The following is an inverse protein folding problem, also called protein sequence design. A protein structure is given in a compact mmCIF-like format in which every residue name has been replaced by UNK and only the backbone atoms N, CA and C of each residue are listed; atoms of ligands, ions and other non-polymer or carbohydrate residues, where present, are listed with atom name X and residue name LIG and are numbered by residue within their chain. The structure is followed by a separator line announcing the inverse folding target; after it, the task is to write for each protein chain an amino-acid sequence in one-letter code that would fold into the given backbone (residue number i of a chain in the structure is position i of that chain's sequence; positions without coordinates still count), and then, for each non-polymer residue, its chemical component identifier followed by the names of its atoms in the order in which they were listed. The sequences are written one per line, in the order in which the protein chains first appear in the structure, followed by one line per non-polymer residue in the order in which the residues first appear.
data_IF_408512371943
#
_entry.id   IF_408512371943
#
_cell.length_a   1.000
_cell.length_b   1.000
_cell.length_c   1.000
_cell.angle_alpha   90.00
_cell.angle_beta   90.00
_cell.angle_gamma   90.00
#
_symmetry.space_group_name_H-M   'P 1'
#
loop_
_entity.id
_entity.type
_entity.pdbx_description
1 polymer ?
#
# COMPACT_ATOMS: atom_id res chain seq x y z
N UNK A 1 65.36 11.40 -37.87
CA UNK A 1 64.59 9.84 -37.44
C UNK A 1 63.78 9.80 -36.00
N UNK A 2 62.84 10.68 -35.65
CA UNK A 2 61.73 10.20 -34.45
C UNK A 2 60.81 9.49 -35.15
N UNK A 3 60.26 8.69 -34.53
CA UNK A 3 58.65 8.42 -34.76
C UNK A 3 57.87 8.94 -33.73
N UNK A 4 56.72 9.39 -34.39
CA UNK A 4 55.91 9.76 -32.84
C UNK A 4 54.90 8.89 -32.88
N UNK A 5 54.56 7.99 -31.75
CA UNK A 5 53.92 7.13 -31.20
C UNK A 5 52.91 8.07 -30.64
N UNK A 6 51.18 7.25 -31.60
CA UNK A 6 50.06 7.81 -31.26
C UNK A 6 49.63 6.92 -30.29
N UNK A 7 49.70 7.12 -29.08
CA UNK A 7 48.81 6.44 -27.90
C UNK A 7 47.10 6.75 -28.10
N UNK A 8 46.53 6.13 -29.01
CA UNK A 8 44.84 6.53 -28.78
C UNK A 8 44.13 5.68 -27.72
N UNK A 9 44.31 6.39 -26.06
CA UNK A 9 43.63 6.38 -24.89
C UNK A 9 41.72 6.27 -25.45
N UNK A 10 41.48 5.17 -25.07
CA UNK A 10 39.96 4.16 -25.32
C UNK A 10 39.48 4.72 -23.75
N UNK A 11 38.51 5.67 -24.01
CA UNK A 11 37.66 5.94 -23.13
C UNK A 11 36.57 5.05 -22.71
N UNK A 12 36.54 3.91 -21.86
CA UNK A 12 35.29 3.22 -21.65
C UNK A 12 34.58 3.86 -21.15
N UNK A 13 33.36 4.27 -21.47
CA UNK A 13 32.59 4.98 -20.84
C UNK A 13 31.20 4.02 -20.33
N UNK A 14 31.16 3.96 -18.84
CA UNK A 14 30.30 3.13 -18.35
C UNK A 14 28.95 3.69 -18.37
N UNK A 15 28.53 3.48 -19.12
CA UNK A 15 26.82 3.66 -19.20
C UNK A 15 26.35 2.63 -18.15
N UNK A 16 26.02 3.39 -16.99
CA UNK A 16 25.01 2.92 -15.72
C UNK A 16 23.56 3.08 -16.32
N UNK A 17 23.06 2.12 -16.86
CA UNK A 17 21.49 2.58 -17.10
C UNK A 17 21.07 2.37 -15.79
N UNK A 18 20.39 3.61 -15.07
CA UNK A 18 19.75 3.77 -13.98
C UNK A 18 18.26 2.84 -14.44
N UNK A 19 17.93 1.60 -14.17
CA UNK A 19 16.61 1.03 -14.11
C UNK A 19 16.13 1.43 -13.10
N UNK A 20 15.03 3.14 -13.10
CA UNK A 20 14.33 3.75 -12.56
C UNK A 20 13.62 2.05 -11.91
N UNK A 21 12.94 1.89 -10.66
CA UNK A 21 11.96 0.70 -10.30
C UNK A 21 10.78 1.11 -11.05
N UNK A 22 9.98 0.14 -11.81
CA UNK A 22 8.72 -0.25 -12.61
C UNK A 22 7.95 0.49 -11.20
N UNK A 23 6.65 2.00 -11.93
CA UNK A 23 5.31 2.08 -10.97
C UNK A 23 4.63 1.11 -10.69
N UNK A 24 3.96 0.53 -9.85
CA UNK A 24 3.39 -0.70 -9.46
C UNK A 24 1.80 0.06 -10.11
N UNK A 25 1.33 -1.21 -10.80
CA UNK A 25 -0.21 -0.83 -11.32
C UNK A 25 -1.06 -1.81 -10.23
N UNK A 26 -2.43 -1.03 -10.17
CA UNK A 26 -3.24 -2.11 -9.46
C UNK A 26 -4.22 -2.17 -10.23
N UNK A 27 -5.01 -3.48 -10.16
CA UNK A 27 -6.25 -3.42 -11.30
C UNK A 27 -7.59 -3.00 -10.42
N UNK A 28 -8.86 -3.16 -10.51
CA UNK A 28 -10.02 -3.04 -10.45
C UNK A 28 -10.34 -2.71 -8.42
N UNK A 29 -11.27 -2.17 -7.66
CA UNK A 29 -11.16 -1.65 -6.69
C UNK A 29 -12.47 -2.65 -6.64
N UNK A 30 -12.29 -2.99 -5.12
CA UNK A 30 -13.26 -3.93 -4.82
C UNK A 30 -13.62 -3.58 -3.25
N UNK A 31 -15.09 -3.22 -2.79
CA UNK A 31 -15.39 -2.98 -1.59
C UNK A 31 -15.01 -3.82 -0.23
N UNK A 32 -14.17 -3.51 0.83
CA UNK A 32 -14.20 -4.29 1.68
C UNK A 32 -15.20 -4.31 2.48
N UNK A 33 -15.42 -5.09 2.49
CA UNK A 33 -17.21 -5.63 3.60
C UNK A 33 -16.52 -6.27 5.28
N UNK A 34 -17.01 -5.42 5.68
CA UNK A 34 -16.84 -5.45 7.61
C UNK A 34 -17.90 -5.94 8.18
N UNK A 35 -17.99 -7.12 8.12
CA UNK A 35 -19.40 -7.64 8.66
C UNK A 35 -19.81 -6.73 9.92
N UNK A 36 -20.40 -6.70 10.51
CA UNK A 36 -20.97 -5.82 12.15
C UNK A 36 -20.53 -4.26 12.23
N UNK A 37 -20.08 -3.83 10.91
CA UNK A 37 -19.67 -2.48 10.89
C UNK A 37 -20.99 -1.82 10.97
N UNK A 38 -21.22 -0.70 11.26
CA UNK A 38 -22.30 0.13 10.75
C UNK A 38 -22.24 1.53 10.87
N UNK A 39 -21.01 1.99 11.32
CA UNK A 39 -20.57 3.28 10.97
C UNK A 39 -18.92 3.37 10.21
N UNK A 40 -18.35 4.55 10.15
CA UNK A 40 -17.56 5.04 9.33
C UNK A 40 -15.65 4.33 9.71
N UNK A 41 -15.54 3.53 8.28
CA UNK A 41 -13.77 3.33 8.58
C UNK A 41 -12.96 3.90 7.84
N UNK A 42 -12.06 4.26 8.89
CA UNK A 42 -11.14 5.39 7.99
C UNK A 42 -9.60 5.13 7.90
N UNK A 43 -8.95 5.61 7.12
CA UNK A 43 -7.31 5.35 7.49
C UNK A 43 -6.86 3.88 8.05
N UNK A 44 -7.08 2.79 6.91
CA UNK A 44 -7.20 1.80 7.43
C UNK A 44 -5.09 1.03 7.61
N UNK A 45 -5.17 0.32 8.37
CA UNK A 45 -3.85 -0.50 8.54
C UNK A 45 -3.99 -2.03 8.21
N UNK A 46 -3.52 -2.35 7.52
CA UNK A 46 -3.38 -4.17 7.56
C UNK A 46 -1.97 -4.52 8.20
N UNK A 47 -2.23 -5.40 8.95
CA UNK A 47 -1.49 -5.99 9.89
C UNK A 47 -0.52 -6.55 9.14
N UNK A 48 0.60 -6.84 9.67
CA UNK A 48 1.57 -7.38 9.00
C UNK A 48 2.00 -9.08 8.31
N UNK A 49 1.61 -9.80 9.36
CA UNK A 49 0.26 -11.06 8.89
C UNK A 49 -0.63 -11.22 7.55
N UNK A 50 -1.36 -9.77 8.09
CA UNK A 50 -2.64 -9.96 7.15
C UNK A 50 -3.77 -10.11 7.67
N UNK A 51 -3.87 -10.40 8.92
CA UNK A 51 -4.76 -11.31 9.67
C UNK A 51 -5.57 -9.98 10.15
N UNK A 52 -5.07 -9.22 10.41
CA UNK A 52 -6.28 -7.71 11.09
C UNK A 52 -6.12 -6.85 10.57
N UNK A 53 -7.39 -5.88 9.92
CA UNK A 53 -7.66 -4.95 9.76
C UNK A 53 -7.64 -3.69 10.81
N UNK A 54 -6.64 -2.64 11.12
CA UNK A 54 -7.19 -1.74 12.11
C UNK A 54 -7.57 -0.59 11.22
N UNK A 55 -8.55 0.48 11.91
CA UNK A 55 -9.06 1.60 11.32
C UNK A 55 -9.78 2.35 12.21
N UNK A 56 -9.62 4.11 12.19
CA UNK A 56 -10.43 5.11 12.72
C UNK A 56 -12.02 4.83 12.46
N UNK A 57 -12.52 5.33 12.79
CA UNK A 57 -13.99 5.92 13.03
C UNK A 57 -13.78 7.68 12.45
N UNK A 58 -14.79 8.10 11.88
CA UNK A 58 -14.61 9.19 11.56
C UNK A 58 -13.61 10.59 11.92
N UNK A 59 -12.78 10.82 11.55
CA UNK A 59 -11.82 11.97 12.19
C UNK A 59 -12.83 13.36 12.13
N UNK A 60 -13.11 13.47 13.14
CA UNK A 60 -14.11 14.60 13.61
C UNK A 60 -13.12 15.32 15.13
N UNK A 61 -11.94 15.04 15.30
CA UNK A 61 -11.33 15.40 16.60
C UNK A 61 -11.80 15.56 17.49
N UNK A 62 -13.49 14.94 17.76
CA UNK A 62 -14.50 14.77 18.96
C UNK A 62 -14.32 13.23 19.83
N UNK A 63 -14.16 12.52 18.58
CA UNK A 63 -14.95 11.16 18.96
C UNK A 63 -14.15 9.75 18.42
N UNK A 64 -13.22 10.40 17.48
CA UNK A 64 -12.44 9.74 16.92
C UNK A 64 -11.87 8.84 17.57
N UNK A 65 -12.04 7.46 17.07
CA UNK A 65 -11.40 5.90 17.87
C UNK A 65 -11.10 5.22 17.25
N UNK A 66 -9.87 4.57 17.28
CA UNK A 66 -9.53 2.78 16.59
C UNK A 66 -10.02 1.94 17.14
N UNK A 67 -10.55 1.07 15.82
CA UNK A 67 -11.14 -0.12 15.78
C UNK A 67 -10.33 -0.96 15.35
N UNK A 68 -10.41 -2.52 14.85
CA UNK A 68 -10.31 -3.52 14.56
C UNK A 68 -10.92 -4.66 14.16
N UNK A 69 -10.96 -5.01 12.96
CA UNK A 69 -11.40 -6.54 11.97
C UNK A 69 -10.89 -7.44 12.15
N UNK A 70 -11.04 -8.81 12.40
CA UNK A 70 -10.27 -9.76 11.57
C UNK A 70 -11.11 -10.61 10.31
N UNK A 71 -9.81 -11.03 9.74
CA UNK A 71 -9.91 -11.30 8.42
C UNK A 71 -10.46 -12.64 8.34
N UNK A 72 -11.38 -12.61 6.93
CA UNK A 72 -12.27 -13.93 6.63
C UNK A 72 -11.44 -13.73 5.12
N UNK A 73 -11.31 -12.77 4.35
CA UNK A 73 -10.63 -13.17 3.11
C UNK A 73 -10.13 -11.18 2.59
N UNK A 74 -9.36 -11.77 1.14
CA UNK A 74 -8.98 -10.42 1.51
C UNK A 74 -10.04 -9.22 1.01
N UNK A 75 -11.48 -9.27 0.85
CA UNK A 75 -11.77 -8.61 0.42
C UNK A 75 -13.32 -8.21 1.80
N UNK A 76 -13.27 -9.24 3.00
CA UNK A 76 -13.86 -9.39 3.92
C UNK A 76 -13.46 -9.15 5.53
N UNK A 77 -14.02 -8.52 5.96
CA UNK A 77 -13.52 -9.19 7.85
C UNK A 77 -14.63 -8.93 8.42
N UNK A 78 -14.41 -9.20 9.80
CA UNK A 78 -15.51 -9.54 10.72
C UNK A 78 -14.77 -8.56 11.95
N UNK A 79 -16.00 -7.66 12.12
CA UNK A 79 -15.51 -6.58 13.14
C UNK A 79 -15.97 -7.32 14.97
N UNK A 80 -14.38 -7.12 15.28
CA UNK A 80 -14.38 -7.46 16.46
C UNK A 80 -14.10 -6.39 17.76
N UNK A 81 -14.20 -4.99 17.56
CA UNK A 81 -14.90 -4.27 17.88
C UNK A 81 -12.97 -2.64 18.44
N UNK A 82 -13.63 -1.86 19.02
CA UNK A 82 -12.43 -1.19 19.91
C UNK A 82 -10.86 -1.57 19.81
N UNK A 83 -10.17 -1.05 19.51
CA UNK A 83 -8.68 -1.81 19.62
C UNK A 83 -8.50 -1.17 21.32
N UNK A 84 -7.94 -2.48 22.13
CA UNK A 84 -7.66 -2.88 23.48
C UNK A 84 -6.72 -1.75 24.12
N UNK A 85 -6.85 -0.76 25.33
CA UNK A 85 -6.07 -0.07 25.96
C UNK A 85 -5.52 1.53 24.97
N UNK A 86 -6.32 1.30 23.86
CA UNK A 86 -5.27 2.08 22.51
C UNK A 86 -6.16 3.66 22.78
N UNK A 87 -7.92 3.76 22.60
CA UNK A 87 -8.57 4.47 22.89
C UNK A 87 -8.57 4.83 24.48
N UNK A 88 -8.98 6.91 24.36
CA UNK A 88 -8.87 7.53 25.24
C UNK A 88 -10.33 7.15 25.67
N UNK A 89 -11.20 7.51 26.74
CA UNK A 89 -12.51 7.52 27.17
C UNK A 89 -13.08 8.98 27.41
N UNK A 90 -12.20 9.86 27.21
CA UNK A 90 -13.12 11.39 27.86
C UNK A 90 -13.12 11.82 26.60
N UNK A 91 -13.97 12.78 25.96
CA UNK A 91 -14.17 13.35 24.82
C UNK A 91 -13.90 14.91 25.24
N UNK A 92 -13.19 15.83 24.23
CA UNK A 92 -12.64 15.54 23.10
C UNK A 92 -11.37 14.31 22.58
N UNK A 93 -11.78 13.64 21.94
CA UNK A 93 -10.46 12.90 21.45
C UNK A 93 -10.32 12.41 20.37
N UNK A 94 -8.88 12.22 19.88
CA UNK A 94 -9.06 12.07 18.46
C UNK A 94 -7.50 10.55 19.30
N UNK A 95 -7.93 9.55 18.79
CA UNK A 95 -6.87 8.37 18.68
C UNK A 95 -7.40 7.94 16.89
N UNK A 96 -6.23 7.68 16.53
CA UNK A 96 -6.14 8.03 15.16
C UNK A 96 -4.60 7.45 14.91
N UNK A 97 -4.34 7.50 13.47
CA UNK A 97 -3.92 6.81 12.43
C UNK A 97 -3.00 5.23 13.24
N UNK A 98 -3.53 4.05 12.78
CA UNK A 98 -3.22 3.17 13.54
C UNK A 98 -1.63 2.30 12.56
N UNK A 99 -0.56 1.99 12.93
CA UNK A 99 0.55 1.24 12.56
C UNK A 99 1.13 0.49 13.38
N UNK A 100 1.24 -0.87 12.93
CA UNK A 100 1.78 -2.11 13.59
C UNK A 100 3.30 -2.78 13.22
N UNK A 101 3.89 -2.89 13.73
CA UNK A 101 5.33 -3.71 13.02
C UNK A 101 5.18 -5.52 13.47
N UNK A 102 6.22 -5.94 13.15
CA UNK A 102 6.25 -7.42 12.47
C UNK A 102 6.57 -8.11 14.44
N UNK A 103 6.55 -7.39 14.93
CA UNK A 103 6.93 -7.86 16.66
C UNK A 103 5.74 -7.39 17.33
N UNK A 104 4.74 -7.03 16.66
CA UNK A 104 3.78 -6.47 17.39
C UNK A 104 3.62 -4.93 18.77
N UNK A 105 4.51 -4.25 17.90
CA UNK A 105 4.70 -2.82 18.53
C UNK A 105 3.53 -1.92 17.55
N UNK A 106 2.30 -1.52 18.35
CA UNK A 106 1.42 -0.69 18.10
C UNK A 106 1.85 0.60 18.19
N UNK A 107 1.38 1.74 16.46
CA UNK A 107 1.62 2.89 17.22
C UNK A 107 0.22 3.73 16.69
N UNK A 108 0.11 4.84 17.58
CA UNK A 108 -0.85 5.67 17.19
C UNK A 108 -1.07 7.13 17.26
N UNK A 109 -0.92 7.94 16.16
CA UNK A 109 -1.60 9.52 16.64
C UNK A 109 -2.85 9.63 17.55
N UNK A 110 -2.05 10.79 18.65
CA UNK A 110 -3.72 10.80 19.27
C UNK A 110 -3.44 12.44 19.93
N UNK A 111 -4.11 12.80 19.52
CA UNK A 111 -3.90 14.45 20.48
C UNK A 111 -4.34 14.54 21.97
N UNK A 112 -4.00 12.92 22.65
CA UNK A 112 -3.81 13.08 24.05
C UNK A 112 -2.75 14.09 24.89
N UNK A 113 -3.11 14.65 25.44
CA UNK A 113 -2.00 16.15 26.35
C UNK A 113 -2.08 17.40 25.65
N UNK A 114 -2.05 16.89 24.08
CA UNK A 114 -2.14 18.31 22.90
C UNK A 114 -2.88 19.53 23.62
N UNK A 115 -2.39 20.54 23.65
CA UNK A 115 -0.99 21.10 23.68
C UNK A 115 0.04 21.10 24.94
N UNK A 116 -0.45 20.97 25.63
CA UNK A 116 0.52 20.96 26.73
C UNK A 116 1.98 20.10 26.45
N UNK A 117 1.96 19.01 25.59
CA UNK A 117 2.87 18.03 24.72
C UNK A 117 2.84 17.97 23.34
N UNK A 118 3.96 18.36 22.93
CA UNK A 118 3.77 17.96 21.24
C UNK A 118 3.99 16.51 20.72
N UNK A 119 4.02 16.09 21.70
CA UNK A 119 4.19 14.32 21.11
C UNK A 119 3.46 13.64 21.11
N UNK A 120 2.52 13.72 20.18
CA UNK A 120 1.23 13.33 19.84
C UNK A 120 1.13 11.87 19.36
N UNK A 121 2.45 11.12 19.02
CA UNK A 121 2.41 9.68 18.83
C UNK A 121 1.82 8.75 19.89
N UNK A 122 1.59 7.59 19.99
CA UNK A 122 2.14 6.85 21.51
C UNK A 122 2.07 5.47 20.83
N UNK A 123 2.92 4.96 21.46
CA UNK A 123 3.15 2.89 21.37
C UNK A 123 2.84 2.06 22.73
N UNK A 124 2.88 1.21 21.80
CA UNK A 124 2.36 -0.42 22.82
C UNK A 124 2.61 -1.43 22.23
N UNK A 125 3.12 -2.12 22.94
CA UNK A 125 3.76 -4.01 22.29
C UNK A 125 2.41 -4.83 22.67
N UNK A 126 1.93 -5.06 21.55
CA UNK A 126 0.92 -6.51 22.18
C UNK A 126 1.46 -7.85 22.13
N UNK A 127 1.13 -8.46 23.58
CA UNK A 127 1.71 -10.04 23.72
C UNK A 127 0.31 -10.78 23.77
N UNK A 128 0.69 -12.25 23.53
CA UNK A 128 -0.51 -13.02 23.39
C UNK A 128 -1.63 -12.96 24.76
N UNK A 129 -1.25 -12.28 26.02
CA UNK A 129 -1.91 -12.16 27.09
C UNK A 129 -1.79 -11.04 27.61
N UNK A 130 -1.13 -9.78 27.38
CA UNK A 130 -1.01 -8.82 28.37
C UNK A 130 -0.32 -8.01 27.48
N UNK A 131 0.04 -6.65 27.88
CA UNK A 131 0.72 -5.48 27.06
C UNK A 131 2.02 -5.20 27.49
N UNK A 132 2.71 -4.58 26.80
CA UNK A 132 4.19 -3.51 27.37
C UNK A 132 4.54 -2.49 26.91
N UNK A 133 5.50 -1.81 27.21
CA UNK A 133 5.77 -0.65 26.56
C UNK A 133 4.61 0.49 26.66
N UNK A 134 3.79 0.69 26.89
CA UNK A 134 2.85 1.92 26.44
C UNK A 134 2.95 3.20 27.11
N UNK A 135 3.09 4.13 26.18
CA UNK A 135 3.15 5.83 26.31
C UNK A 135 3.36 6.59 25.07
N UNK A 136 4.10 7.54 25.45
CA UNK A 136 4.63 8.41 24.19
C UNK A 136 5.51 8.06 23.53
N UNK A 137 5.27 7.99 22.22
CA UNK A 137 6.74 8.05 21.22
C UNK A 137 7.60 9.34 21.44
N UNK A 138 8.43 9.32 21.78
CA UNK A 138 9.53 10.19 22.11
C UNK A 138 10.46 10.74 20.90
N UNK A 139 10.61 11.51 20.51
CA UNK A 139 12.12 11.72 19.32
C UNK A 139 12.20 13.27 19.24
N UNK A 140 13.04 13.38 18.07
CA UNK A 140 13.52 14.57 17.63
C UNK A 140 12.91 15.25 16.43
N UNK A 141 11.74 14.52 16.09
CA UNK A 141 10.94 14.40 14.89
C UNK A 141 9.86 15.70 14.84
N UNK A 142 9.44 16.10 15.82
CA UNK A 142 8.46 16.79 16.25
C UNK A 142 8.66 18.12 16.05
N UNK A 143 7.93 19.01 15.89
CA UNK A 143 8.15 20.25 15.72
C UNK A 143 7.42 20.93 16.55
N UNK A 144 8.63 21.27 18.17
CA UNK A 144 7.51 21.83 19.32
C UNK A 144 7.11 23.30 19.05
N UNK A 145 6.15 23.64 18.38
CA UNK A 145 5.77 24.96 17.85
C UNK A 145 4.37 24.35 17.72
N UNK A 146 3.60 25.72 18.64
CA UNK A 146 1.76 25.88 18.52
C UNK A 146 1.44 25.56 17.02
N UNK A 147 0.34 24.46 16.73
CA UNK A 147 -0.45 24.16 15.82
C UNK A 147 0.22 23.15 14.87
N UNK A 148 1.62 22.88 15.36
CA UNK A 148 1.74 21.40 14.70
C UNK A 148 1.68 20.40 15.01
N UNK A 149 1.34 19.23 14.36
CA UNK A 149 1.62 18.13 15.05
C UNK A 149 1.74 16.64 14.05
N UNK A 150 1.90 15.82 14.58
CA UNK A 150 2.28 14.04 13.55
C UNK A 150 0.67 14.02 13.27
N UNK A 151 0.40 14.61 12.03
CA UNK A 151 -0.83 13.93 11.84
C UNK A 151 -1.25 12.67 11.20
N UNK A 152 -0.02 11.91 10.50
CA UNK A 152 0.03 10.45 10.07
C UNK A 152 1.19 10.35 10.50
N UNK A 153 1.73 8.52 10.95
CA UNK A 153 2.77 8.27 10.69
C UNK A 153 2.24 6.55 10.53
N UNK A 154 3.69 6.21 9.82
CA UNK A 154 3.82 4.18 9.57
C UNK A 154 5.32 3.81 9.74
N UNK A 155 4.95 2.70 10.47
CA UNK A 155 6.46 2.13 11.00
C UNK A 155 6.59 0.67 10.26
N UNK A 156 7.76 0.90 9.30
CA UNK A 156 7.81 0.06 8.54
C UNK A 156 8.16 -1.46 9.19
N UNK A 157 8.11 -2.19 8.62
CA UNK A 157 7.74 -4.36 8.82
C UNK A 157 8.87 -4.39 10.15
N UNK A 158 9.95 -4.17 10.21
CA UNK A 158 11.15 -4.07 11.00
C UNK A 158 11.05 -3.92 12.37
N UNK A 159 10.10 -2.52 12.24
CA UNK A 159 10.04 -1.62 13.37
C UNK A 159 11.47 -0.76 14.12
N UNK A 160 12.05 -0.75 12.73
CA UNK A 160 13.26 -0.09 13.39
C UNK A 160 13.29 1.49 12.61
N UNK A 161 12.17 1.86 11.63
CA UNK A 161 12.44 3.10 10.51
C UNK A 161 10.37 3.39 10.58
N UNK A 162 10.58 4.62 11.32
CA UNK A 162 9.31 5.44 11.28
C UNK A 162 8.90 6.55 10.16
N UNK A 163 8.18 6.61 9.38
CA UNK A 163 7.53 7.96 8.58
C UNK A 163 6.86 8.39 8.96
N UNK A 164 6.77 9.94 9.26
CA UNK A 164 5.72 10.58 9.96
C UNK A 164 5.11 11.95 9.01
N UNK A 165 4.35 12.29 9.27
CA UNK A 165 3.85 13.79 8.42
C UNK A 165 3.68 14.48 9.67
N UNK A 166 4.54 15.44 9.71
CA UNK A 166 4.51 16.68 10.32
C UNK A 166 3.68 17.49 9.78
N UNK A 167 2.41 18.23 10.03
CA UNK A 167 1.22 19.16 9.84
C UNK A 167 1.02 19.88 10.59
N UNK A 168 0.66 21.45 10.15
CA UNK A 168 0.40 22.87 10.40
C UNK A 168 -0.98 23.20 10.04
N UNK A 169 -2.21 23.28 11.38
CA UNK A 169 -3.17 23.41 11.40
C UNK A 169 -4.05 25.27 12.03
N UNK A 170 -2.91 25.75 12.55
CA UNK A 170 -3.11 26.76 13.17
C UNK A 170 -3.41 28.08 12.23
N UNK A 171 -4.61 28.69 12.39
CA UNK A 171 -5.21 29.47 11.03
C UNK A 171 -5.33 29.35 9.50
N UNK A 172 -5.60 27.36 9.18
CA UNK A 172 -5.55 27.27 8.45
C UNK A 172 -7.34 27.01 8.02
N UNK A 173 -7.78 26.77 7.28
CA UNK A 173 -9.12 26.71 6.10
C UNK A 173 -9.30 25.68 6.46
N UNK A 174 -10.89 25.10 7.01
CA UNK A 174 -11.60 23.82 6.66
C UNK A 174 -11.12 22.65 7.51
N UNK A 175 -10.38 22.97 8.96
CA UNK A 175 -9.83 21.67 9.28
C UNK A 175 -8.79 21.52 9.11
N UNK A 176 -8.53 21.80 7.79
CA UNK A 176 -6.81 21.17 7.09
C UNK A 176 -6.43 21.42 7.16
N UNK A 177 -4.76 20.90 7.23
CA UNK A 177 -3.50 21.80 7.13
C UNK A 177 -3.23 22.67 6.22
N UNK A 178 -2.82 23.16 6.51
CA UNK A 178 -2.13 24.29 5.55
C UNK A 178 -0.63 24.20 5.10
N UNK A 179 -0.02 23.37 6.00
CA UNK A 179 1.41 22.65 5.54
C UNK A 179 1.43 21.43 5.78
N UNK A 180 2.25 20.56 4.89
CA UNK A 180 2.66 19.21 5.91
C UNK A 180 3.96 18.89 5.29
N UNK A 181 4.27 17.85 5.65
CA UNK A 181 5.71 17.46 4.87
C UNK A 181 6.08 15.54 5.86
N UNK A 182 6.50 15.14 4.83
CA UNK A 182 6.49 13.45 5.42
C UNK A 182 7.83 13.77 5.70
N UNK A 183 8.86 12.68 6.86
CA UNK A 183 10.10 12.87 6.98
C UNK A 183 10.54 11.14 7.78
N UNK A 184 11.35 11.03 7.52
CA UNK A 184 11.67 9.80 8.13
C UNK A 184 12.35 9.65 9.83
N UNK A 185 12.40 8.44 10.36
CA UNK A 185 12.78 9.01 11.66
C UNK A 185 13.44 7.37 12.09
N UNK A 186 15.00 6.98 12.21
CA UNK A 186 14.90 5.72 13.38
C UNK A 186 14.99 5.56 14.42
N UNK A 187 14.86 4.15 14.60
CA UNK A 187 14.41 3.62 15.98
C UNK A 187 16.28 3.92 16.58
N UNK A 188 15.94 4.58 17.88
CA UNK A 188 16.81 4.83 19.00
C UNK A 188 16.65 3.91 19.74
N UNK A 189 15.73 3.73 20.11
CA UNK A 189 15.32 2.65 21.46
C UNK A 189 14.07 2.55 21.76
N UNK A 190 13.19 1.18 21.95
CA UNK A 190 12.12 0.94 21.94
C UNK A 190 10.94 1.97 22.33
N UNK A 191 11.06 3.42 22.87
CA UNK A 191 10.63 4.64 23.19
C UNK A 191 10.70 5.83 22.33
N UNK A 192 11.71 5.81 21.58
CA UNK A 192 12.85 6.72 21.46
C UNK A 192 13.24 6.65 19.40
N UNK A 193 12.42 7.35 18.91
CA UNK A 193 13.00 7.30 17.10
C UNK A 193 13.71 8.70 16.76
N UNK A 194 14.59 9.22 16.16
CA UNK A 194 15.13 10.41 15.78
C UNK A 194 15.17 10.68 13.81
N UNK A 195 14.71 11.47 14.03
CA UNK A 195 14.59 11.96 12.61
C UNK A 195 16.20 11.38 11.71
N UNK A 196 15.90 10.79 10.85
CA UNK A 196 17.17 11.08 9.67
C UNK A 196 17.45 12.07 9.46
N UNK A 197 18.97 12.07 9.27
CA UNK A 197 19.56 13.13 8.62
C UNK A 197 19.19 13.50 7.24
N UNK A 198 19.73 12.56 6.73
CA UNK A 198 19.12 12.61 5.22
C UNK A 198 17.20 12.28 4.80
N UNK A 199 16.62 13.01 5.60
CA UNK A 199 15.39 12.80 5.67
C UNK A 199 14.89 14.08 4.33
N UNK A 200 15.56 14.75 4.33
CA UNK A 200 15.79 16.32 3.02
C UNK A 200 15.91 15.66 1.98
N UNK A 201 16.65 14.98 1.78
CA UNK A 201 17.08 14.43 0.59
C UNK A 201 15.89 13.42 0.38
N UNK A 202 15.72 12.48 1.10
CA UNK A 202 15.23 10.92 0.59
C UNK A 202 13.23 11.39 0.46
N UNK A 203 13.38 13.03 1.23
CA UNK A 203 11.51 13.25 0.89
C UNK A 203 11.85 14.71 -0.44
N UNK A 204 12.61 14.70 -1.13
CA UNK A 204 12.94 15.89 -1.84
C UNK A 204 11.94 15.80 -2.80
N UNK A 205 11.59 14.47 -3.74
CA UNK A 205 10.48 14.34 -4.91
C UNK A 205 9.33 14.41 -4.14
N UNK A 206 8.37 13.90 -3.00
CA UNK A 206 7.34 13.13 -2.19
C UNK A 206 6.91 15.13 -1.58
N UNK A 207 7.64 15.31 -1.32
CA UNK A 207 6.98 16.87 -0.38
C UNK A 207 6.94 17.77 -1.20
N UNK A 208 5.82 17.91 -1.17
CA UNK A 208 5.52 19.60 -2.25
C UNK A 208 5.15 20.52 -1.02
N UNK A 209 5.30 21.66 -1.35
CA UNK A 209 4.95 23.03 -0.48
C UNK A 209 4.57 24.05 -1.37
N UNK A 210 4.33 23.77 -2.55
CA UNK A 210 3.28 24.67 -3.44
C UNK A 210 1.92 24.32 -3.65
N UNK A 211 1.60 23.08 -3.68
CA UNK A 211 0.15 22.95 -3.99
C UNK A 211 -0.62 22.10 -3.39
N UNK A 212 0.16 20.62 -2.83
CA UNK A 212 -0.08 20.02 -2.22
C UNK A 212 -0.15 19.91 -0.68
N UNK A 213 -1.05 19.17 0.20
CA UNK A 213 -0.67 18.91 1.18
C UNK A 213 -0.25 17.23 1.05
N UNK A 214 0.55 17.17 1.68
CA UNK A 214 1.02 15.08 1.52
C UNK A 214 0.93 14.63 2.96
N UNK A 215 0.37 13.81 3.60
CA UNK A 215 0.08 12.57 4.26
C UNK A 215 0.08 11.29 4.08
N UNK A 216 -0.70 10.33 5.12
CA UNK A 216 -0.61 9.12 5.51
C UNK A 216 0.47 8.28 4.36
N UNK A 217 1.52 8.17 4.89
CA UNK A 217 2.50 7.36 4.62
C UNK A 217 2.09 5.32 4.93
N UNK A 218 2.73 5.11 3.72
CA UNK A 218 2.53 3.45 4.17
C UNK A 218 3.72 2.90 3.10
N UNK A 219 5.03 2.76 4.18
CA UNK A 219 5.99 2.05 3.33
C UNK A 219 6.57 0.21 3.69
N UNK A 220 6.45 -0.31 1.91
CA UNK A 220 6.79 -1.56 1.74
C UNK A 220 7.89 -2.11 2.51
N UNK A 221 7.58 -3.59 2.47
CA UNK A 221 8.54 -4.05 3.90
C UNK A 221 10.33 -3.91 3.36
N UNK A 222 10.60 -3.93 1.75
CA UNK A 222 12.01 -3.82 1.13
C UNK A 222 12.12 -2.36 1.30
N UNK A 223 11.29 -1.22 1.80
CA UNK A 223 11.58 0.22 1.78
C UNK A 223 11.76 0.66 0.27
N UNK A 224 11.34 -0.19 -0.45
CA UNK A 224 11.43 0.68 -2.15
C UNK A 224 10.19 1.59 -2.84
N UNK A 225 9.75 0.96 -2.41
CA UNK A 225 7.81 2.11 -2.49
C UNK A 225 7.21 2.60 -1.14
N UNK A 226 7.40 3.85 -1.37
CA UNK A 226 6.43 5.13 -0.59
C UNK A 226 4.95 5.69 -1.28
N UNK A 227 4.20 5.00 -0.66
CA UNK A 227 2.92 5.06 -0.93
C UNK A 227 2.35 6.47 0.16
N UNK A 228 1.75 7.24 -0.17
CA UNK A 228 1.20 8.08 0.58
C UNK A 228 -0.45 8.76 0.12
N UNK A 229 -1.02 9.51 0.72
CA UNK A 229 -2.07 11.05 0.18
C UNK A 229 -1.58 12.08 -0.39
N UNK A 230 -1.86 12.18 -1.27
CA UNK A 230 -1.64 14.52 -1.54
C UNK A 230 -3.32 14.67 -1.61
N UNK A 231 -3.49 16.17 -0.69
CA UNK A 231 -4.75 17.05 -0.70
C UNK A 231 -4.52 18.13 -1.71
N UNK A 232 -5.21 18.57 -2.77
CA UNK A 232 -5.03 19.57 -3.42
C UNK A 232 -5.36 20.73 -2.47
N UNK A 233 -4.52 21.89 -2.40
CA UNK A 233 -5.05 22.77 -1.39
C UNK A 233 -6.19 23.51 -2.01
N UNK A 234 -6.58 23.71 -0.56
CA UNK A 234 -8.09 24.71 -1.32
C UNK A 234 -9.38 24.19 -2.06
N UNK A 235 -8.87 22.59 -1.63
CA UNK A 235 -10.10 21.84 -2.66
C UNK A 235 -10.19 20.39 -1.71
N UNK A 236 -10.92 19.82 -1.93
CA UNK A 236 -11.72 18.23 -1.23
C UNK A 236 -10.82 17.18 -1.99
N UNK A 237 -9.93 17.37 -3.39
CA UNK A 237 -9.20 16.30 -3.94
C UNK A 237 -7.96 15.78 -3.56
N UNK A 238 -8.53 14.40 -3.20
CA UNK A 238 -6.74 13.70 -2.46
C UNK A 238 -6.74 12.61 -3.82
N UNK A 239 -5.92 12.14 -3.59
CA UNK A 239 -4.91 11.28 -4.61
C UNK A 239 -4.39 10.37 -3.93
N UNK A 240 -4.61 9.09 -4.09
CA UNK A 240 -3.41 8.53 -3.01
C UNK A 240 -1.84 8.24 -4.40
N UNK A 241 -0.66 8.41 -4.00
CA UNK A 241 0.22 8.40 -4.50
C UNK A 241 0.93 6.86 -4.46
N UNK A 242 2.38 7.04 -5.59
CA UNK A 242 3.37 6.20 -5.25
C UNK A 242 4.59 6.77 -5.60
N UNK A 243 5.66 6.86 -4.60
CA UNK A 243 7.32 7.23 -5.25
C UNK A 243 8.15 5.44 -5.05
N UNK A 244 9.09 5.83 -5.64
CA UNK A 244 10.15 4.56 -5.69
C UNK A 244 11.25 5.03 -5.78
N UNK A 245 12.03 3.88 -5.16
CA UNK A 245 13.13 4.08 -5.33
C UNK A 245 14.25 2.94 -5.26
N UNK A 246 15.29 2.91 -6.11
CA UNK A 246 16.15 1.94 -6.29
C UNK A 246 16.88 0.89 -5.09
N UNK A 247 17.36 2.12 -3.94
CA UNK A 247 17.82 1.09 -2.75
C UNK A 247 17.25 1.92 -1.74
N UNK A 248 17.35 1.96 -0.13
CA UNK A 248 16.84 2.50 0.81
C UNK A 248 17.72 3.81 1.30
N UNK A 249 18.34 4.03 0.71
CA UNK A 249 19.69 5.55 1.02
C UNK A 249 19.47 6.04 -0.31
N UNK A 250 18.93 6.19 -1.10
CA UNK A 250 18.30 7.02 -2.36
C UNK A 250 17.42 7.65 -2.02
N UNK A 251 17.06 8.72 -2.63
CA UNK A 251 15.60 9.82 -2.70
C UNK A 251 14.56 8.83 -3.18
N UNK A 252 13.78 9.05 -3.23
CA UNK A 252 12.71 8.43 -3.54
C UNK A 252 11.99 9.22 -4.83
N UNK A 253 11.71 8.85 -6.21
CA UNK A 253 11.36 9.13 -7.26
C UNK A 253 10.19 10.55 -6.58
N UNK A 254 9.85 11.47 -8.22
CA UNK A 254 8.55 12.27 -7.70
C UNK A 254 7.05 10.90 -8.29
N UNK A 255 6.33 11.36 -7.20
CA UNK A 255 4.77 10.30 -6.78
C UNK A 255 4.67 10.46 -8.37
N UNK A 256 4.26 9.44 -8.78
CA UNK A 256 2.82 8.60 -9.39
C UNK A 256 1.31 8.45 -8.82
N UNK A 257 0.24 8.96 -9.51
CA UNK A 257 -1.01 8.53 -9.04
C UNK A 257 -1.15 7.50 -9.48
N UNK A 258 -1.94 6.41 -8.19
CA UNK A 258 -2.42 5.48 -8.14
C UNK A 258 -3.59 5.41 -8.35
N UNK A 259 -4.79 6.03 -7.31
CA UNK A 259 -5.86 6.82 -7.76
C UNK A 259 -6.16 7.52 -7.12
N UNK A 260 -7.03 8.43 -8.27
CA UNK A 260 -7.71 9.76 -8.36
C UNK A 260 -8.84 10.10 -8.78
N UNK A 261 -10.64 10.89 -8.47
CA UNK A 261 -11.10 10.95 -9.35
C UNK A 261 -11.86 11.71 -8.76
N UNK A 262 -12.33 13.15 -8.80
CA UNK A 262 -13.01 14.30 -8.11
C UNK A 262 -13.82 14.27 -7.02
N UNK A 263 -14.39 12.96 -7.08
CA UNK A 263 -15.64 12.36 -5.82
C UNK A 263 -15.51 11.44 -5.20
N UNK A 264 -14.20 10.70 -5.08
CA UNK A 264 -14.28 9.29 -4.59
C UNK A 264 -13.12 9.70 -3.41
N UNK A 265 -12.83 10.77 -2.69
CA UNK A 265 -12.01 11.19 -1.37
C UNK A 265 -10.94 9.95 -0.77
N UNK A 266 -10.03 9.74 -1.60
CA UNK A 266 -9.62 8.19 -1.56
C UNK A 266 -8.13 8.34 -0.86
N UNK A 267 -8.38 8.30 0.35
CA UNK A 267 -6.62 8.23 1.26
C UNK A 267 -6.37 7.09 1.97
N UNK A 268 -5.15 7.37 2.76
CA UNK A 268 -4.65 6.56 3.99
C UNK A 268 -4.50 5.33 3.54
N UNK A 269 -3.56 4.55 2.09
CA UNK A 269 -3.70 3.54 1.54
C UNK A 269 -2.26 3.04 2.39
N UNK A 270 -2.75 1.00 2.40
CA UNK A 270 -2.04 0.58 3.31
C UNK A 270 -1.13 -1.12 2.61
N UNK A 271 -0.59 -1.33 2.36
CA UNK A 271 0.03 -2.92 1.39
C UNK A 271 -0.03 -3.75 2.49
N UNK A 272 -0.65 -4.84 2.07
CA UNK A 272 0.03 -6.31 2.29
C UNK A 272 1.54 -6.69 2.59
N UNK A 273 2.20 -7.25 3.59
CA UNK A 273 3.55 -6.92 3.69
C UNK A 273 4.25 -7.68 2.33
N UNK A 274 3.62 -8.65 1.14
CA UNK A 274 3.71 -9.17 -0.29
C UNK A 274 4.04 -8.13 -1.05
N UNK A 275 3.25 -6.97 -0.36
CA UNK A 275 2.92 -6.11 -1.76
C UNK A 275 1.90 -6.24 -2.49
N UNK A 276 1.26 -7.29 -2.96
CA UNK A 276 0.08 -8.08 -3.88
C UNK A 276 -1.45 -6.86 -3.95
N UNK A 277 -1.60 -6.38 -2.37
CA UNK A 277 -2.66 -5.65 -1.68
C UNK A 277 -2.66 -4.17 -1.58
N UNK A 278 -3.41 -3.78 -1.78
CA UNK A 278 -3.68 -2.31 -1.26
C UNK A 278 -5.13 -2.11 -1.16
N UNK A 279 -5.21 -1.30 0.41
CA UNK A 279 -6.37 -1.16 1.05
C UNK A 279 -6.23 0.13 1.17
N UNK A 280 -7.38 0.78 1.18
CA UNK A 280 -7.87 2.57 1.61
C UNK A 280 -8.89 2.65 1.68
N UNK A 281 -9.05 3.96 2.55
CA UNK A 281 -10.56 4.50 2.66
C UNK A 281 -10.60 5.37 1.54
N UNK A 282 -12.11 5.33 1.05
CA UNK A 282 -13.09 6.67 0.43
C UNK A 282 -14.36 6.80 0.81
N UNK A 283 -14.78 7.90 0.57
CA UNK A 283 -15.97 7.94 0.87
C UNK A 283 -16.88 7.72 -0.14
N UNK A 284 -18.48 6.47 0.53
CA UNK A 284 -19.37 6.37 -0.15
C UNK A 284 -20.54 6.92 0.04
N UNK A 285 -21.64 7.70 -0.50
CA UNK A 285 -22.39 8.36 0.09
C UNK A 285 -21.99 9.32 1.45
N UNK A 286 -22.71 8.60 2.53
CA UNK A 286 -22.54 9.43 3.85
C UNK A 286 -21.48 8.88 4.78
N UNK A 287 -20.70 7.80 4.34
CA UNK A 287 -19.92 7.06 5.31
C UNK A 287 -18.50 7.22 4.25
N UNK A 288 -17.88 6.78 5.13
CA UNK A 288 -16.47 6.49 4.64
C UNK A 288 -16.25 4.95 5.07
N UNK A 289 -16.05 4.21 3.94
CA UNK A 289 -15.47 2.60 3.84
C UNK A 289 -14.19 2.65 3.26
N UNK A 290 -13.85 0.93 3.31
CA UNK A 290 -12.79 0.41 3.05
C UNK A 290 -12.54 -0.37 1.80
N UNK A 291 -12.09 0.55 0.81
CA UNK A 291 -11.55 -0.66 -0.31
C UNK A 291 -10.22 -1.59 -0.89
N UNK A 292 -10.23 -2.17 -1.38
CA UNK A 292 -9.04 -2.95 -2.13
C UNK A 292 -8.68 -3.06 -3.49
N UNK A 293 -7.52 -2.73 -3.86
CA UNK A 293 -7.12 -3.31 -5.10
C UNK A 293 -5.62 -4.02 -5.29
N UNK A 294 -6.04 -5.20 -6.20
CA UNK A 294 -4.94 -5.75 -5.83
C UNK A 294 -4.12 -5.03 -6.73
N UNK A 295 -2.35 -5.80 -6.90
CA UNK A 295 -1.65 -5.22 -7.58
C UNK A 295 -1.16 -5.98 -8.75
N UNK A 296 -1.54 -5.55 -10.30
CA UNK A 296 -1.56 -6.23 -11.22
C UNK A 296 -0.03 -6.37 -11.61
N UNK A 297 0.44 -7.51 -11.32
CA UNK A 297 2.29 -7.86 -11.88
C UNK A 297 2.67 -7.28 -13.47
N UNK A 298 3.69 -6.66 -14.04
CA UNK A 298 3.67 -6.81 -15.32
C UNK A 298 4.09 -8.44 -15.81
N UNK A 299 4.24 -9.27 -14.76
CA UNK A 299 4.26 -10.99 -14.78
C UNK A 299 3.09 -11.60 -14.02
N UNK A 300 1.90 -11.72 -13.68
CA UNK A 300 1.10 -12.23 -12.55
C UNK A 300 0.15 -12.60 -13.20
N UNK A 301 0.20 -14.20 -13.38
CA UNK A 301 -1.02 -14.53 -13.81
C UNK A 301 -2.31 -14.77 -13.05
N UNK A 302 -3.26 -14.35 -13.32
CA UNK A 302 -4.31 -13.91 -12.75
C UNK A 302 -4.79 -15.30 -11.99
N UNK A 303 -5.25 -15.44 -10.53
CA UNK A 303 -5.98 -16.62 -9.75
C UNK A 303 -6.92 -16.42 -10.81
N UNK A 304 -7.55 -17.34 -11.01
CA UNK A 304 -9.00 -17.35 -11.23
C UNK A 304 -9.92 -17.46 -10.43
N UNK A 305 -10.17 -15.94 -10.38
CA UNK A 305 -11.50 -15.28 -10.14
C UNK A 305 -12.13 -15.29 -11.45
N UNK A 306 -13.39 -15.94 -11.46
CA UNK A 306 -14.48 -16.01 -12.84
C UNK A 306 -14.41 -14.63 -13.36
N UNK A 307 -13.68 -14.20 -14.48
CA UNK A 307 -13.51 -12.72 -15.37
C UNK A 307 -14.76 -13.15 -16.06
N UNK A 308 -15.91 -12.42 -15.55
CA UNK A 308 -17.47 -12.32 -16.06
C UNK A 308 -17.38 -13.10 -17.55
N UNK A 309 -16.49 -13.41 -18.23
CA UNK A 309 -16.26 -13.57 -19.89
C UNK A 309 -16.13 -14.98 -20.27
N UNK A 310 -15.30 -15.71 -19.39
CA UNK A 310 -14.74 -17.07 -19.95
C UNK A 310 -14.08 -17.83 -18.63
N UNK A 311 -14.31 -19.21 -18.52
CA UNK A 311 -14.36 -20.20 -17.70
C UNK A 311 -13.53 -21.07 -18.79
N UNK A 312 -12.27 -21.79 -17.58
CA UNK A 312 -11.65 -22.83 -18.32
C UNK A 312 -12.11 -24.09 -17.11
N UNK A 313 -12.10 -25.24 -17.78
CA UNK A 313 -12.92 -26.41 -16.99
C UNK A 313 -12.21 -27.92 -17.45
N UNK A 314 -11.93 -28.84 -17.24
CA UNK A 314 -11.61 -28.77 -15.91
C UNK A 314 -10.47 -27.99 -15.30
N UNK A 315 -9.78 -27.72 -14.19
CA UNK A 315 -8.25 -27.12 -14.29
C UNK A 315 -8.10 -27.55 -12.58
N UNK A 316 -7.64 -29.19 -12.03
CA UNK A 316 -6.77 -29.82 -13.12
C UNK A 316 -7.55 -30.39 -13.75
N UNK A 317 -6.92 -30.71 -14.99
CA UNK A 317 -7.71 -32.05 -15.86
C UNK A 317 -6.61 -33.12 -16.23
N UNK A 318 -7.51 -34.48 -16.59
CA UNK A 318 -6.59 -35.73 -17.00
C UNK A 318 -6.43 -35.93 -18.52
N UNK A 319 -7.14 -34.95 -19.24
CA UNK A 319 -7.26 -34.53 -20.41
C UNK A 319 -7.73 -33.84 -21.56
N UNK A 320 -9.28 -33.85 -21.17
CA UNK A 320 -10.01 -33.16 -21.91
C UNK A 320 -9.78 -31.86 -21.84
N UNK A 321 -9.93 -30.68 -22.06
CA UNK A 321 -9.69 -29.13 -21.78
C UNK A 321 -11.45 -28.47 -22.25
N UNK A 322 -12.41 -27.92 -21.77
CA UNK A 322 -13.33 -27.06 -22.30
C UNK A 322 -13.17 -25.84 -21.93
N UNK A 323 -13.37 -24.93 -22.09
CA UNK A 323 -13.60 -22.84 -22.67
C UNK A 323 -14.63 -22.63 -22.58
N UNK A 324 -15.58 -22.29 -21.67
CA UNK A 324 -17.04 -21.66 -22.06
C UNK A 324 -16.76 -20.04 -22.08
N UNK A 325 -16.61 -19.86 -23.40
CA UNK A 325 -16.84 -17.95 -23.44
C UNK A 325 -18.21 -17.91 -24.64
N UNK A 326 -18.37 -16.33 -24.61
CA UNK A 326 -19.35 -15.65 -25.09
C UNK A 326 -18.64 -15.39 -26.57
N UNK A 327 -17.53 -15.66 -26.49
CA UNK A 327 -16.54 -15.06 -28.08
C UNK A 327 -15.89 -15.90 -28.65
N UNK A 328 -15.60 -15.72 -29.62
CA UNK A 328 -14.96 -16.45 -30.48
C UNK A 328 -13.45 -16.42 -30.13
N UNK A 329 -12.59 -17.13 -29.50
CA UNK A 329 -11.27 -16.74 -29.34
C UNK A 329 -10.14 -18.11 -30.35
N UNK A 330 -9.13 -17.47 -30.51
CA UNK A 330 -8.03 -18.27 -30.47
C UNK A 330 -7.26 -18.90 -29.29
N UNK A 331 -7.04 -19.74 -29.34
CA UNK A 331 -6.49 -20.80 -28.29
C UNK A 331 -5.36 -21.07 -28.64
N UNK A 332 -4.19 -20.86 -27.77
CA UNK A 332 -2.70 -21.27 -27.67
C UNK A 332 -2.54 -21.80 -26.68
N UNK A 333 -1.71 -23.32 -26.68
CA UNK A 333 -1.33 -23.70 -25.57
C UNK A 333 0.14 -24.09 -26.00
N UNK A 334 1.09 -23.85 -24.93
CA UNK A 334 2.21 -24.18 -24.27
C UNK A 334 2.92 -24.60 -23.51
N UNK A 335 3.91 -25.13 -23.27
CA UNK A 335 4.86 -26.09 -22.15
C UNK A 335 5.14 -24.53 -21.48
N UNK A 336 5.95 -24.92 -20.10
CA UNK A 336 6.33 -23.74 -19.30
C UNK A 336 7.76 -23.55 -19.87
N UNK A 337 8.49 -23.86 -21.03
CA UNK A 337 10.03 -23.53 -21.97
C UNK A 337 9.29 -22.73 -22.85
N UNK A 338 8.01 -22.30 -23.14
CA UNK A 338 7.69 -22.01 -24.65
C UNK A 338 7.27 -22.77 -25.57
N UNK A 339 7.58 -23.96 -25.34
CA UNK A 339 7.03 -25.01 -26.90
C UNK A 339 6.01 -24.80 -27.10
N UNK A 340 5.67 -24.31 -28.48
CA UNK A 340 4.14 -24.33 -29.00
C UNK A 340 3.96 -26.07 -29.15
N UNK A 341 2.41 -26.43 -27.90
CA UNK A 341 1.72 -27.51 -28.59
C UNK A 341 0.83 -27.16 -29.16
N UNK A 342 0.00 -26.76 -28.99
CA UNK A 342 -1.53 -26.50 -29.75
C UNK A 342 -1.82 -24.90 -30.01
N UNK A 343 -2.06 -24.86 -31.45
CA UNK A 343 -3.38 -23.58 -31.89
C UNK A 343 -4.69 -24.23 -32.57
N UNK A 344 -5.80 -23.61 -31.67
CA UNK A 344 -6.91 -23.78 -32.33
C UNK A 344 -7.77 -22.62 -32.32
N UNK A 345 -8.87 -23.03 -32.75
CA UNK A 345 -10.24 -21.87 -32.37
C UNK A 345 -11.54 -22.73 -31.51
N UNK A 346 -10.86 -23.82 -31.66
CA UNK A 346 -12.33 -24.70 -30.98
C UNK A 346 -12.59 -24.52 -29.32
N UNK A 347 -13.14 -24.77 -28.56
CA UNK A 347 -13.74 -24.20 -26.99
C UNK A 347 -13.30 -25.56 -26.48
N UNK A 348 -12.91 -26.58 -27.32
CA UNK A 348 -12.22 -27.64 -26.60
C UNK A 348 -11.16 -28.27 -26.93
N UNK A 349 -10.53 -28.43 -26.45
CA UNK A 349 -9.17 -29.59 -26.50
C UNK A 349 -8.76 -30.32 -25.90
N UNK A 350 -7.46 -31.58 -26.09
CA UNK A 350 -7.30 -32.86 -25.65
C UNK A 350 -6.16 -32.72 -25.23
N UNK A 351 -5.37 -32.69 -23.87
CA UNK A 351 -3.94 -33.68 -23.82
C UNK A 351 -3.42 -34.74 -22.80
N UNK A 352 -4.47 -35.67 -23.37
CA UNK A 352 -4.50 -37.14 -22.73
C UNK A 352 -2.71 -37.25 -23.25
N UNK A 353 -2.41 -37.54 -24.18
CA UNK A 353 -1.13 -37.46 -24.62
C UNK A 353 0.16 -36.97 -24.71
N UNK A 354 0.03 -35.47 -23.31
CA UNK A 354 0.69 -34.95 -22.86
C UNK A 354 0.72 -35.19 -21.14
N UNK A 355 2.82 -35.18 -20.89
CA UNK A 355 3.24 -35.38 -19.52
C UNK A 355 2.51 -34.80 -18.68
N UNK A 356 1.95 -35.04 -17.15
CA UNK A 356 1.33 -34.44 -16.49
C UNK A 356 2.43 -33.31 -15.98
N UNK A 357 2.20 -32.42 -15.82
CA UNK A 357 2.60 -31.05 -15.38
C UNK A 357 1.66 -30.15 -15.56
N UNK A 358 2.57 -28.36 -16.26
CA UNK A 358 1.95 -27.05 -16.11
C UNK A 358 1.99 -26.82 -17.38
N UNK A 359 0.68 -26.66 -17.49
CA UNK A 359 0.59 -26.04 -19.26
C UNK A 359 0.11 -24.11 -19.16
N UNK A 360 0.78 -23.86 -20.20
CA UNK A 360 -0.06 -22.36 -20.63
C UNK A 360 -0.98 -21.91 -21.43
N UNK A 361 -1.82 -21.53 -21.34
CA UNK A 361 -2.95 -21.40 -22.31
C UNK A 361 -2.83 -20.34 -22.80
N UNK A 362 -2.96 -19.75 -23.89
CA UNK A 362 -2.98 -18.16 -24.23
C UNK A 362 -4.55 -18.14 -24.72
N UNK A 363 -5.42 -16.93 -24.41
CA UNK A 363 -6.74 -16.89 -24.94
C UNK A 363 -6.37 -15.31 -25.70
N UNK A 364 -6.77 -15.29 -27.17
CA UNK A 364 -7.68 -13.82 -27.36
C UNK A 364 -8.11 -14.03 -28.88
N UNK A 365 -8.39 -12.65 -28.91
CA UNK A 365 -9.71 -12.04 -29.87
C UNK A 365 -8.71 -10.65 -30.50
N UNK A 366 -9.67 -10.33 -30.91
CA UNK A 366 -9.41 -8.71 -31.82
C UNK A 366 -8.70 -7.55 -30.50
N UNK A 367 -9.24 -7.56 -29.23
CA UNK A 367 -9.59 -7.06 -28.58
C UNK A 367 -8.88 -7.82 -27.20
N UNK A 368 -8.50 -8.37 -26.94
CA UNK A 368 -8.22 -9.57 -25.56
C UNK A 368 -7.20 -10.19 -25.85
N UNK A 369 -5.70 -10.34 -25.25
CA UNK A 369 -5.38 -11.35 -24.88
C UNK A 369 -5.13 -11.86 -23.40
N UNK A 370 -4.96 -12.38 -22.82
CA UNK A 370 -5.48 -13.51 -21.99
C UNK A 370 -4.63 -14.92 -22.00
N UNK A 371 -3.94 -14.87 -20.75
CA UNK A 371 -3.06 -16.30 -19.88
C UNK A 371 -3.15 -17.14 -18.72
N UNK A 372 -3.82 -18.29 -19.03
CA UNK A 372 -4.36 -19.00 -17.97
C UNK A 372 -3.34 -19.83 -18.13
N UNK A 373 -2.92 -20.68 -16.61
CA UNK A 373 -2.63 -21.91 -15.96
C UNK A 373 -3.45 -22.66 -16.25
N UNK A 374 -3.32 -24.05 -16.52
CA UNK A 374 -3.75 -25.06 -16.43
C UNK A 374 -2.83 -26.57 -15.92
N UNK A 375 -3.29 -27.00 -15.07
CA UNK A 375 -2.60 -28.53 -14.40
C UNK A 375 -2.53 -29.48 -15.25
N UNK A 376 -1.95 -30.09 -15.79
CA UNK A 376 -2.34 -31.69 -16.40
C UNK A 376 -1.92 -32.90 -15.05
N UNK A 377 -2.82 -33.83 -14.80
CA UNK A 377 -2.48 -34.73 -13.95
C UNK A 377 -2.31 -36.02 -14.38
#
# INVERSE_FOLDING_TARGET
MKKLLYLKILVLLSFSIRLNAQTPLFGNEFHVKINGLAFDAMEPFISTDGNALFFNSINDGTTTSLYYASKVNDSTFNFIGPVPVVNQTVTPRLDAVASVDSLNNFYWVSTRNYPANSENLQRVRFLTSSYTNFGPLHGNFYIPLPGWIIMDAGINFSGDQLIYCNAFFNGCVNSSPCRASLGLANKANDSTFNKDSNTNIIMANVNDTANYIVYAPALTKDGLELYYTRLLKNSTQTQIMVATRSNTVTAFSAGSVLIGAPYIVPEAPTLSSDKTKMYYHRKNGALFEIYLRYRTGTSGIHKNVPDAGFEIYPNPTSGPVYIRSNKDLNITVYNTLGDLFLRTRSNNFDLTDLLPGVYIINLSDHTMNKTVKLIKQ
#
